data_IF_416204677683
#
_entry.id   IF_416204677683
#
_cell.length_a   1.000
_cell.length_b   1.000
_cell.length_c   1.000
_cell.angle_alpha   90.00
_cell.angle_beta   90.00
_cell.angle_gamma   90.00
#
_symmetry.space_group_name_H-M   'P 1'
#
loop_
_entity.id
_entity.type
_entity.pdbx_description
1 polymer ?
#
# COMPACT_ATOMS: atom_id res chain seq x y z
N UNK A 1 33.21 26.63 -29.73
CA UNK A 1 31.90 26.02 -29.42
C UNK A 1 32.68 25.23 -28.54
N UNK A 2 32.34 25.28 -27.18
CA UNK A 2 33.00 23.84 -26.32
C UNK A 2 32.14 23.30 -25.83
N UNK A 3 32.38 21.78 -26.34
CA UNK A 3 30.63 20.85 -25.60
C UNK A 3 31.11 20.61 -24.04
N UNK A 4 29.88 21.21 -22.91
CA UNK A 4 29.86 20.83 -21.49
C UNK A 4 29.93 19.66 -21.77
N UNK A 5 30.40 18.39 -21.44
CA UNK A 5 30.15 17.06 -21.01
C UNK A 5 29.57 16.99 -19.62
N UNK A 6 28.28 17.04 -19.64
CA UNK A 6 28.07 16.72 -18.04
C UNK A 6 27.84 15.57 -17.55
N UNK A 7 28.13 15.22 -16.51
CA UNK A 7 28.12 14.19 -15.39
C UNK A 7 27.13 13.22 -15.26
N UNK A 8 26.77 12.44 -16.16
CA UNK A 8 25.46 11.84 -15.31
C UNK A 8 25.65 11.83 -13.52
N UNK A 9 24.85 12.23 -13.27
CA UNK A 9 24.57 11.56 -11.95
C UNK A 9 24.58 10.19 -11.82
N UNK A 10 25.66 9.81 -11.15
CA UNK A 10 25.78 8.21 -10.31
C UNK A 10 24.41 7.82 -9.47
N UNK A 11 24.02 7.10 -10.14
CA UNK A 11 22.89 6.01 -9.69
C UNK A 11 22.96 6.03 -8.12
N UNK A 12 21.64 6.88 -7.95
CA UNK A 12 22.26 7.19 -6.09
C UNK A 12 21.01 5.65 -6.04
N UNK A 13 21.89 5.19 -4.64
CA UNK A 13 20.83 4.06 -4.07
C UNK A 13 19.93 4.48 -3.20
N UNK A 14 18.73 4.18 -4.18
CA UNK A 14 17.79 4.69 -3.07
C UNK A 14 17.90 3.88 -1.83
N UNK A 15 17.72 4.16 -0.87
CA UNK A 15 17.72 3.28 0.38
C UNK A 15 16.66 2.12 0.50
N UNK A 16 17.11 1.03 0.58
CA UNK A 16 16.55 -0.03 0.85
C UNK A 16 15.13 0.09 1.57
N UNK A 17 13.63 -0.41 0.89
CA UNK A 17 13.05 0.11 2.02
C UNK A 17 13.06 -0.59 2.91
N UNK A 18 12.78 0.05 4.41
CA UNK A 18 13.16 -0.45 5.47
C UNK A 18 11.36 -1.24 5.77
N UNK A 19 11.66 -2.69 5.81
CA UNK A 19 10.91 -3.62 6.30
C UNK A 19 9.85 -3.00 7.65
N UNK A 20 8.95 -2.83 7.87
CA UNK A 20 8.00 -2.34 9.22
C UNK A 20 7.83 -3.63 9.95
N UNK A 21 8.16 -3.02 11.34
CA UNK A 21 8.09 -3.66 12.09
C UNK A 21 7.24 -4.50 12.12
N UNK A 22 7.18 -5.96 12.46
CA UNK A 22 5.95 -7.00 11.97
C UNK A 22 4.73 -6.75 12.84
N UNK A 23 4.84 -5.84 14.13
CA UNK A 23 4.00 -5.51 15.15
C UNK A 23 2.88 -4.10 14.38
N UNK A 24 3.70 -3.33 13.65
CA UNK A 24 3.30 -2.34 13.17
C UNK A 24 2.68 -2.75 11.69
N UNK A 25 3.19 -3.51 11.03
CA UNK A 25 2.34 -4.16 9.65
C UNK A 25 1.37 -4.88 10.10
N UNK A 26 1.08 -5.49 10.71
CA UNK A 26 -0.18 -5.91 11.27
C UNK A 26 -1.41 -5.08 11.76
N UNK A 27 -0.92 -4.17 13.01
CA UNK A 27 -1.51 -2.82 12.97
C UNK A 27 -2.05 -2.45 12.13
N UNK A 28 -1.43 -2.03 11.06
CA UNK A 28 -1.88 -1.48 9.84
C UNK A 28 -3.14 -2.61 8.99
N UNK A 29 -2.62 -3.61 8.93
CA UNK A 29 -3.48 -5.00 8.01
C UNK A 29 -5.04 -5.04 8.62
N UNK A 30 -4.60 -4.41 10.45
CA UNK A 30 -6.00 -4.33 11.08
C UNK A 30 -6.79 -3.25 10.99
N UNK A 31 -6.26 -1.81 10.76
CA UNK A 31 -6.75 -0.88 10.49
C UNK A 31 -7.43 -0.66 9.24
N UNK A 32 -6.78 -1.32 8.23
CA UNK A 32 -7.01 -1.48 6.60
C UNK A 32 -8.72 -2.12 6.57
N UNK A 33 -8.24 -3.03 7.55
CA UNK A 33 -9.22 -4.64 6.93
C UNK A 33 -10.17 -4.01 7.87
N UNK A 34 -10.89 -3.48 8.98
CA UNK A 34 -11.57 -2.99 9.27
C UNK A 34 -12.18 -1.49 8.86
N UNK A 35 -10.96 -0.48 7.95
CA UNK A 35 -12.03 1.00 7.41
C UNK A 35 -12.91 -0.29 5.63
N UNK A 36 -12.42 -1.17 5.30
CA UNK A 36 -12.90 -1.85 4.06
C UNK A 36 -14.10 -2.68 4.80
N UNK A 37 -14.35 -3.38 6.26
CA UNK A 37 -15.60 -3.92 6.68
C UNK A 37 -16.77 -2.69 7.02
N UNK A 38 -16.14 -1.22 7.24
CA UNK A 38 -17.67 -0.15 7.81
C UNK A 38 -17.92 0.11 6.27
N UNK A 39 -16.98 -0.03 5.11
CA UNK A 39 -17.57 0.62 3.75
C UNK A 39 -18.86 0.66 3.46
N UNK A 40 -19.55 1.88 3.50
CA UNK A 40 -20.95 1.40 2.87
C UNK A 40 -20.96 0.86 1.12
N UNK A 41 -22.13 0.08 0.95
CA UNK A 41 -22.22 0.13 -0.37
C UNK A 41 -21.87 1.01 -1.50
N UNK A 42 -22.21 2.61 -1.23
CA UNK A 42 -22.14 3.74 -1.95
C UNK A 42 -20.95 3.79 -1.91
N UNK A 43 -19.87 3.73 -0.92
CA UNK A 43 -18.73 4.11 -0.88
C UNK A 43 -17.95 3.01 -2.10
N UNK A 44 -17.90 2.07 -1.82
CA UNK A 44 -17.68 0.68 -2.34
C UNK A 44 -17.84 1.30 -4.21
N UNK A 45 -18.99 1.70 -4.31
CA UNK A 45 -19.35 1.91 -5.76
C UNK A 45 -18.80 3.16 -6.44
N UNK A 46 -18.43 4.33 -5.38
CA UNK A 46 -17.96 5.14 -5.60
C UNK A 46 -15.94 4.73 -6.06
N UNK A 47 -15.78 4.41 -5.01
CA UNK A 47 -14.59 3.77 -5.28
C UNK A 47 -14.17 2.66 -6.43
N UNK A 48 -14.98 1.72 -7.15
CA UNK A 48 -15.03 1.03 -8.17
C UNK A 48 -14.60 -0.67 -7.08
N UNK A 49 -15.24 -0.12 -6.03
CA UNK A 49 -14.78 -1.96 -5.47
C UNK A 49 -15.75 -2.83 -5.51
N UNK A 50 -15.23 -4.09 -5.84
CA UNK A 50 -16.24 -5.08 -5.32
C UNK A 50 -16.71 -5.42 -4.48
N UNK A 51 -17.94 -5.84 -3.57
CA UNK A 51 -18.47 -6.21 -2.73
C UNK A 51 -17.87 -7.21 -1.92
N UNK A 52 -17.82 -8.59 -2.84
CA UNK A 52 -17.32 -9.26 -2.69
C UNK A 52 -15.71 -9.58 -2.46
N UNK A 53 -15.22 -9.02 -3.08
CA UNK A 53 -13.92 -9.02 -2.83
C UNK A 53 -13.14 -7.91 -1.92
N UNK A 54 -14.49 -7.13 -1.33
CA UNK A 54 -14.09 -6.09 -0.07
C UNK A 54 -14.04 -7.44 1.10
N UNK A 55 -15.65 -7.93 0.94
CA UNK A 55 -15.84 -8.82 2.36
C UNK A 55 -14.91 -10.42 2.64
N UNK A 56 -13.89 -10.50 0.97
CA UNK A 56 -13.04 -11.19 1.29
C UNK A 56 -12.05 -11.18 2.21
N UNK A 57 -11.34 -9.87 1.92
CA UNK A 57 -10.55 -9.14 1.92
C UNK A 57 -10.45 -8.76 3.79
N UNK A 58 -11.91 -8.35 4.02
CA UNK A 58 -12.17 -7.81 5.13
C UNK A 58 -12.01 -8.99 6.61
N UNK A 59 -12.18 -10.20 6.02
CA UNK A 59 -12.32 -11.43 6.61
C UNK A 59 -10.68 -12.20 6.53
N UNK A 60 -10.17 -11.69 6.29
CA UNK A 60 -8.06 -12.17 6.60
C UNK A 60 -7.83 -11.75 7.36
N UNK A 61 -7.36 -12.64 8.44
CA UNK A 61 -6.51 -12.37 9.45
C UNK A 61 -5.67 -11.79 9.39
N UNK A 62 -5.53 -10.31 10.68
CA UNK A 62 -4.16 -9.03 10.25
C UNK A 62 -2.64 -9.91 9.90
N UNK A 63 -2.18 -11.07 10.10
CA UNK A 63 -1.05 -12.13 9.73
C UNK A 63 -0.80 -12.26 8.57
N UNK A 64 -2.12 -12.34 7.64
CA UNK A 64 -1.71 -13.10 6.67
C UNK A 64 -2.13 -12.01 5.34
N UNK A 65 -1.18 -11.84 4.09
CA UNK A 65 -1.72 -11.07 3.15
C UNK A 65 -2.54 -11.93 1.84
#
# INVERSE_FOLDING_TARGET
MPVVSLPLPGSARLPAPSRPALPRLWWRRLRDRRVLADLSPAQMRDAGLDPDAVRRESRKPFWRA
#
